data_IF_187468606243
#
_entry.id   IF_187468606243
#
_cell.length_a   1.000
_cell.length_b   1.000
_cell.length_c   1.000
_cell.angle_alpha   90.00
_cell.angle_beta   90.00
_cell.angle_gamma   90.00
#
_symmetry.space_group_name_H-M   'P 1'
#
loop_
_entity.id
_entity.type
_entity.pdbx_description
1 polymer ?
#
# COMPACT_ATOMS: atom_id res chain seq x y z
N UNK A 1 -21.31 7.29 -7.34
CA UNK A 1 -20.04 6.91 -7.65
C UNK A 1 -18.95 6.62 -6.95
N UNK A 2 -18.07 5.63 -6.98
CA UNK A 2 -17.43 5.63 -6.39
C UNK A 2 -16.40 5.91 -6.10
N UNK A 3 -15.84 6.59 -4.55
CA UNK A 3 -14.84 7.31 -4.54
C UNK A 3 -13.42 6.15 -4.10
N UNK A 4 -12.59 6.62 -4.96
CA UNK A 4 -11.30 6.34 -4.86
C UNK A 4 -9.86 6.85 -4.42
N UNK A 5 -9.10 6.29 -3.77
CA UNK A 5 -7.92 6.91 -3.19
C UNK A 5 -6.44 6.25 -3.68
N UNK A 6 -5.35 6.77 -3.35
CA UNK A 6 -3.99 6.62 -4.48
C UNK A 6 -3.00 7.03 -3.25
N UNK A 7 -2.96 5.85 -2.47
CA UNK A 7 -1.48 6.50 -1.54
C UNK A 7 -0.12 5.95 -2.12
N UNK A 8 0.73 6.54 -2.21
CA UNK A 8 2.29 6.51 -2.17
C UNK A 8 2.45 5.73 -0.57
N UNK A 9 3.21 5.02 0.23
CA UNK A 9 4.49 4.71 1.30
C UNK A 9 5.55 4.18 0.71
N UNK A 10 6.29 5.29 1.42
CA UNK A 10 7.64 4.69 0.98
C UNK A 10 8.58 3.94 1.80
N UNK A 11 7.85 2.65 2.19
CA UNK A 11 8.28 1.81 2.73
C UNK A 11 9.26 0.84 1.32
N UNK A 12 10.48 0.26 2.48
CA UNK A 12 11.50 -0.42 1.59
C UNK A 12 11.15 -1.69 2.10
N UNK A 13 10.76 -2.55 0.27
CA UNK A 13 10.60 -3.58 0.54
C UNK A 13 12.04 -4.38 -0.05
N UNK A 14 12.87 -5.38 1.10
CA UNK A 14 13.87 -6.09 0.68
C UNK A 14 13.58 -7.28 0.34
N UNK A 15 12.70 -7.98 0.45
CA UNK A 15 12.58 -9.54 -0.06
C UNK A 15 11.20 -9.31 -1.03
N UNK A 16 11.48 -10.23 -1.94
CA UNK A 16 10.86 -10.75 -2.67
C UNK A 16 10.31 -12.22 -2.93
N UNK A 17 11.13 -12.90 -1.90
CA UNK A 17 11.25 -14.41 -2.11
C UNK A 17 9.93 -15.01 -0.77
N UNK A 18 9.31 -14.21 -0.37
CA UNK A 18 8.38 -14.36 1.24
C UNK A 18 7.41 -13.43 1.49
N UNK A 19 6.43 -13.80 2.70
CA UNK A 19 5.56 -12.72 2.78
C UNK A 19 6.53 -11.96 3.91
N UNK A 20 6.28 -10.29 3.57
CA UNK A 20 7.06 -9.29 4.49
C UNK A 20 6.30 -8.18 4.84
N UNK A 21 6.02 -8.09 6.42
CA UNK A 21 5.21 -7.13 7.09
C UNK A 21 5.26 -5.69 6.64
N UNK A 22 5.02 -4.70 6.21
CA UNK A 22 5.23 -3.24 6.02
C UNK A 22 4.41 -2.95 6.90
N UNK A 23 4.98 -2.26 8.00
CA UNK A 23 4.23 -1.63 9.09
C UNK A 23 3.40 -0.27 8.53
N UNK A 24 4.08 0.54 7.97
CA UNK A 24 3.69 1.90 7.45
C UNK A 24 2.12 1.60 6.12
N UNK A 25 2.60 0.88 5.38
CA UNK A 25 1.08 0.49 4.87
C UNK A 25 0.35 -0.25 5.37
N UNK A 26 0.69 -1.16 6.26
CA UNK A 26 -0.36 -1.75 7.07
C UNK A 26 -1.47 -0.45 8.00
N UNK A 27 -0.67 0.50 8.81
CA UNK A 27 -1.31 1.28 9.58
C UNK A 27 -2.03 2.59 9.08
N UNK A 28 -1.57 2.83 7.10
CA UNK A 28 -2.23 3.60 6.30
C UNK A 28 -3.72 2.84 6.09
N UNK A 29 -3.48 1.42 5.79
CA UNK A 29 -4.79 1.04 5.27
C UNK A 29 -5.71 0.59 6.33
N UNK A 30 -5.07 0.48 7.99
CA UNK A 30 -6.36 0.72 8.96
C UNK A 30 -7.17 2.00 9.51
N UNK A 31 -6.48 2.74 8.98
CA UNK A 31 -6.67 3.88 9.29
C UNK A 31 -8.01 4.49 8.51
N UNK A 32 -7.82 3.99 7.21
CA UNK A 32 -9.01 4.27 6.29
C UNK A 32 -10.12 3.23 6.38
N UNK A 33 -9.47 1.91 6.49
CA UNK A 33 -10.30 0.68 7.00
C UNK A 33 -11.57 1.39 8.06
N UNK A 34 -11.04 2.03 9.03
CA UNK A 34 -12.12 2.65 9.97
C UNK A 34 -12.92 3.54 9.63
N UNK A 35 -12.42 4.46 8.80
CA UNK A 35 -13.28 5.08 7.66
C UNK A 35 -14.35 4.58 6.54
N UNK A 36 -14.55 3.59 6.59
CA UNK A 36 -15.61 2.82 6.14
C UNK A 36 -14.67 2.41 4.22
N UNK A 37 -13.13 2.53 3.95
CA UNK A 37 -13.03 2.36 3.05
C UNK A 37 -12.22 0.87 2.49
N UNK A 38 -12.24 0.38 1.37
CA UNK A 38 -12.10 -1.10 1.38
C UNK A 38 -10.64 -1.01 0.31
N UNK A 39 -9.84 -1.85 0.62
CA UNK A 39 -8.38 -2.07 -0.05
C UNK A 39 -8.80 -2.67 -1.50
N UNK A 40 -8.47 -1.84 -2.66
CA UNK A 40 -8.74 -2.60 -4.03
C UNK A 40 -7.34 -3.05 -4.76
N UNK A 41 -6.49 -2.69 -4.34
CA UNK A 41 -4.70 -2.65 -4.92
C UNK A 41 -3.54 -2.37 -4.36
N UNK A 42 -2.80 -3.19 -4.32
CA UNK A 42 -1.32 -2.69 -3.64
C UNK A 42 -0.33 -3.29 -4.31
N UNK A 43 0.30 -2.17 -4.57
CA UNK A 43 1.37 -2.45 -6.09
C UNK A 43 2.47 -2.04 -5.71
N UNK A 44 3.88 -2.68 -5.88
CA UNK A 44 5.73 -2.32 -5.29
C UNK A 44 5.78 -1.48 -6.47
N UNK A 45 6.15 -0.12 -6.02
CA UNK A 45 6.79 1.25 -6.66
C UNK A 45 8.09 0.30 -7.29
N UNK A 46 8.21 -0.31 -7.83
CA UNK A 46 9.77 -0.02 -8.76
C UNK A 46 10.42 0.72 -9.26
N UNK A 47 11.63 1.27 -8.76
CA UNK A 47 12.73 1.83 -9.56
C UNK A 47 13.47 0.53 -9.73
N UNK A 48 13.98 0.87 -11.20
CA UNK A 48 15.26 -0.23 -11.47
C UNK A 48 16.43 -1.05 -10.72
N UNK A 49 16.21 -0.23 -9.51
CA UNK A 49 17.20 -1.06 -8.21
C UNK A 49 16.73 -1.32 -6.91
N UNK A 50 15.32 -0.84 -6.76
CA UNK A 50 15.07 -1.34 -5.17
C UNK A 50 13.48 -0.90 -5.67
N UNK A 51 12.49 -1.73 -4.41
CA UNK A 51 11.18 -1.73 -4.26
C UNK A 51 11.41 -0.23 -3.59
N UNK A 52 11.02 0.58 -3.66
CA UNK A 52 10.80 1.68 -3.09
C UNK A 52 9.92 2.46 -2.32
N UNK A 53 8.73 1.33 -2.15
CA UNK A 53 7.67 1.93 -1.40
C UNK A 53 6.54 1.05 -2.14
N UNK A 54 5.23 1.19 -1.74
CA UNK A 54 3.92 0.94 -1.73
C UNK A 54 2.92 1.75 -2.95
N UNK A 55 2.23 1.32 -3.70
CA UNK A 55 0.74 2.12 -3.82
C UNK A 55 0.03 1.40 -3.59
N UNK A 56 -1.06 2.32 -3.03
CA UNK A 56 -2.26 1.75 -2.12
C UNK A 56 -3.40 2.43 -2.85
N UNK A 57 -4.44 1.72 -3.60
CA UNK A 57 -5.40 2.06 -3.87
C UNK A 57 -6.39 1.65 -2.83
N UNK A 58 -7.52 2.31 -2.60
CA UNK A 58 -8.67 2.29 -1.34
C UNK A 58 -9.99 2.88 -2.64
N UNK A 59 -11.41 2.25 -1.99
CA UNK A 59 -12.43 2.69 -2.57
C UNK A 59 -13.51 3.21 -1.36
N UNK A 60 -14.73 3.60 -1.39
CA UNK A 60 -15.41 4.04 -0.98
C UNK A 60 -17.01 3.82 -1.62
#
# INVERSE_FOLDING_TARGET
>A
MADYKVFWVPDHISSTDGTQEVPGATALINEWAAGGYEVVSVVPGTNAQTYAGLFITLKK
#
